data_IF_805053281247
#
_entry.id   IF_805053281247
#
_cell.length_a   1.000
_cell.length_b   1.000
_cell.length_c   1.000
_cell.angle_alpha   90.00
_cell.angle_beta   90.00
_cell.angle_gamma   90.00
#
_symmetry.space_group_name_H-M   'P 1'
#
loop_
_entity.id
_entity.type
_entity.pdbx_description
1 polymer ?
#
# COMPACT_ATOMS: atom_id res chain seq x y z
N UNK A 1 -8.40 -8.32 23.45
CA UNK A 1 -7.79 -7.38 22.52
C UNK A 1 -8.37 -7.51 21.42
N UNK A 2 -8.01 -8.50 20.47
CA UNK A 2 -8.28 -8.86 19.11
C UNK A 2 -9.42 -8.78 18.57
N UNK A 3 -10.36 -9.34 19.29
CA UNK A 3 -12.52 -8.83 19.02
C UNK A 3 -13.02 -7.80 18.91
N UNK A 4 -12.49 -6.62 19.89
CA UNK A 4 -12.77 -5.29 19.80
C UNK A 4 -11.96 -4.61 18.50
N UNK A 5 -11.07 -4.60 18.73
CA UNK A 5 -10.72 -3.88 17.13
C UNK A 5 -11.30 -4.43 15.92
N UNK A 6 -11.38 -5.81 15.43
CA UNK A 6 -12.07 -6.15 14.45
C UNK A 6 -13.28 -5.70 14.83
N UNK A 7 -14.10 -5.50 15.42
CA UNK A 7 -15.89 -5.12 15.68
C UNK A 7 -16.17 -3.19 15.37
N UNK A 8 -15.05 -2.90 16.23
CA UNK A 8 -14.42 -1.41 15.34
C UNK A 8 -14.80 -1.15 14.34
N UNK A 9 -13.74 -1.74 13.79
CA UNK A 9 -13.14 -1.94 12.15
C UNK A 9 -14.59 -1.84 11.59
N UNK A 10 -15.15 -3.54 11.53
CA UNK A 10 -16.00 -3.65 10.54
C UNK A 10 -17.15 -2.56 10.74
N UNK A 11 -17.45 -1.94 12.13
CA UNK A 11 -18.72 -1.27 12.41
C UNK A 11 -18.22 0.16 11.65
N UNK A 12 -17.12 0.87 11.52
CA UNK A 12 -17.10 2.09 11.02
C UNK A 12 -16.96 1.61 9.45
N UNK A 13 -16.53 0.79 9.00
CA UNK A 13 -16.73 0.10 7.36
C UNK A 13 -18.37 0.13 7.19
N UNK A 14 -19.17 -0.56 7.78
CA UNK A 14 -20.99 -0.33 7.59
C UNK A 14 -21.00 0.78 8.15
N UNK A 15 -20.51 2.00 8.91
CA UNK A 15 -21.28 3.24 8.89
C UNK A 15 -20.82 4.33 7.94
N UNK A 16 -19.58 3.77 7.34
CA UNK A 16 -19.38 4.31 6.12
C UNK A 16 -19.44 3.97 4.28
N UNK A 17 -20.30 3.08 4.54
CA UNK A 17 -21.04 2.65 3.53
C UNK A 17 -19.44 1.56 2.41
N UNK A 18 -18.89 1.19 3.47
CA UNK A 18 -17.58 0.68 2.70
C UNK A 18 -17.83 -0.82 2.17
N UNK A 19 -18.07 -1.55 0.96
CA UNK A 19 -18.62 -2.72 0.64
C UNK A 19 -17.46 -3.56 0.68
N UNK A 20 -17.58 -4.62 1.33
CA UNK A 20 -16.73 -5.75 2.20
C UNK A 20 -16.38 -7.01 1.14
N UNK A 21 -17.75 -7.23 0.04
CA UNK A 21 -17.28 -8.35 -0.67
C UNK A 21 -17.19 -7.76 -2.49
N UNK A 22 -15.33 -7.01 -2.17
CA UNK A 22 -15.11 -6.76 -3.63
C UNK A 22 -14.89 -7.69 -3.90
N UNK A 23 -15.55 -8.78 -4.88
CA UNK A 23 -15.25 -9.89 -5.87
C UNK A 23 -14.48 -9.44 -6.69
N UNK A 24 -13.78 -8.58 -6.93
CA UNK A 24 -12.88 -7.90 -7.96
C UNK A 24 -12.13 -6.73 -7.21
N UNK A 25 -10.64 -7.17 -7.54
CA UNK A 25 -9.99 -5.71 -7.71
C UNK A 25 -10.02 -4.62 -8.47
N UNK A 26 -10.38 -3.74 -8.06
CA UNK A 26 -10.71 -2.24 -8.84
C UNK A 26 -9.84 -2.18 -9.67
N UNK A 27 -9.50 -1.02 -10.57
CA UNK A 27 -8.28 -0.47 -11.11
C UNK A 27 -8.20 0.41 -9.94
N UNK A 28 -6.34 0.51 -10.33
CA UNK A 28 -5.96 1.59 -9.19
C UNK A 28 -6.23 2.90 -9.40
N UNK A 29 -6.97 3.48 -10.09
CA UNK A 29 -7.39 4.90 -10.30
C UNK A 29 -8.57 4.54 -9.25
N UNK A 30 -9.63 4.11 -9.15
CA UNK A 30 -10.69 3.32 -8.60
C UNK A 30 -10.43 3.33 -6.98
N UNK A 31 -9.49 2.78 -6.70
CA UNK A 31 -8.63 2.88 -5.05
C UNK A 31 -8.08 3.73 -4.37
N UNK A 32 -7.21 4.53 -6.04
CA UNK A 32 -6.67 5.61 -5.29
C UNK A 32 -8.29 6.45 -5.16
N UNK A 33 -8.81 6.74 -5.82
CA UNK A 33 -10.06 7.89 -5.24
C UNK A 33 -10.80 7.17 -3.88
N UNK A 34 -11.08 6.12 -3.45
CA UNK A 34 -11.54 5.86 -2.71
C UNK A 34 -10.76 5.69 -1.23
N UNK A 35 -9.30 5.80 -1.63
CA UNK A 35 -8.49 5.79 -0.68
C UNK A 35 -8.50 7.32 -0.25
N UNK A 36 -8.12 8.56 -0.99
CA UNK A 36 -8.00 9.60 -0.62
C UNK A 36 -9.42 10.04 -0.41
N UNK A 37 -10.42 9.72 -0.20
CA UNK A 37 -11.55 10.26 0.25
C UNK A 37 -12.01 9.89 1.57
N UNK A 38 -11.80 8.23 2.06
CA UNK A 38 -11.12 7.59 3.72
C UNK A 38 -10.37 8.53 3.94
N UNK A 39 -9.48 8.75 3.70
CA UNK A 39 -8.57 9.88 4.37
C UNK A 39 -8.79 11.31 4.53
N UNK A 40 -9.77 11.94 3.33
CA UNK A 40 -10.24 13.39 3.96
C UNK A 40 -11.02 13.12 5.00
N UNK A 41 -11.82 12.62 5.19
CA UNK A 41 -12.75 11.98 6.37
C UNK A 41 -11.70 11.67 7.91
N UNK A 42 -10.92 10.61 7.71
CA UNK A 42 -10.63 9.95 8.66
C UNK A 42 -8.66 10.85 9.21
N UNK A 43 -8.16 11.01 8.39
CA UNK A 43 -6.96 11.58 8.75
C UNK A 43 -6.79 13.19 8.96
N UNK A 44 -6.40 13.51 10.38
CA UNK A 44 -6.16 14.98 10.23
C UNK A 44 -5.14 15.73 9.67
N UNK A 45 -5.39 16.82 8.73
CA UNK A 45 -4.35 17.07 7.89
C UNK A 45 -2.73 17.38 8.93
N UNK A 46 -2.63 17.46 10.05
CA UNK A 46 -1.78 17.55 11.17
C UNK A 46 -0.57 16.35 10.62
N UNK A 47 -1.06 15.35 10.40
CA UNK A 47 -0.07 14.11 10.32
C UNK A 47 0.75 14.51 9.24
N UNK A 48 1.74 14.10 9.53
CA UNK A 48 3.29 14.22 8.55
C UNK A 48 2.90 13.77 7.25
N UNK A 49 2.62 12.21 7.46
CA UNK A 49 2.58 11.49 6.16
C UNK A 49 2.25 10.20 6.79
N UNK A 50 1.31 9.52 5.27
CA UNK A 50 0.89 7.79 5.82
C UNK A 50 1.98 7.06 4.60
N UNK A 51 2.20 5.94 5.52
CA UNK A 51 2.69 4.25 4.73
C UNK A 51 2.08 3.75 4.43
N UNK A 52 2.45 3.32 2.94
CA UNK A 52 0.96 1.85 2.74
C UNK A 52 1.98 1.49 2.67
N UNK A 53 0.67 0.21 3.24
CA UNK A 53 0.81 -1.44 3.02
C UNK A 53 0.93 -2.17 1.82
N UNK A 54 1.81 -3.10 1.60
CA UNK A 54 1.60 -3.94 0.03
C UNK A 54 0.55 -4.85 0.81
N UNK A 55 0.69 -5.31 1.57
CA UNK A 55 -0.67 -6.37 2.07
C UNK A 55 -0.07 -7.92 1.60
N UNK A 56 -1.09 -8.31 0.81
CA UNK A 56 -1.22 -9.78 0.01
C UNK A 56 -0.62 -9.29 -1.79
N UNK A 57 -0.64 -7.95 -2.18
CA UNK A 57 -0.62 -7.77 -3.68
C UNK A 57 1.23 -7.44 -4.34
N UNK A 58 0.96 -8.29 -5.36
CA UNK A 58 2.63 -8.17 -6.03
C UNK A 58 3.19 -7.15 -6.31
N UNK A 59 4.42 -7.24 -6.26
CA UNK A 59 5.10 -6.15 -6.07
C UNK A 59 4.96 -4.81 -7.22
N UNK A 60 4.74 -5.09 -8.29
CA UNK A 60 4.14 -4.35 -9.67
C UNK A 60 3.02 -3.69 -9.10
N UNK A 61 1.49 -4.10 -8.81
CA UNK A 61 0.28 -3.79 -8.40
C UNK A 61 0.64 -2.92 -7.37
N UNK A 62 1.28 -3.29 -6.14
CA UNK A 62 1.61 -2.70 -5.13
C UNK A 62 2.26 -1.24 -5.64
N UNK A 63 2.76 -1.17 -6.34
CA UNK A 63 3.56 0.16 -6.88
C UNK A 63 3.02 1.03 -7.98
N UNK A 64 2.05 -0.05 -8.73
CA UNK A 64 1.09 1.08 -9.56
C UNK A 64 0.10 1.33 -9.06
N UNK A 65 -0.66 0.80 -7.59
CA UNK A 65 -1.63 1.50 -7.09
C UNK A 65 -1.09 2.83 -5.90
N UNK A 66 -0.24 2.66 -5.71
CA UNK A 66 0.47 3.92 -5.07
C UNK A 66 1.04 5.11 -5.91
N UNK A 67 1.14 4.85 -7.18
CA UNK A 67 1.65 5.46 -7.91
C UNK A 67 -0.13 6.52 -8.47
N UNK A 68 -0.93 5.61 -8.42
CA UNK A 68 -2.49 6.05 -8.77
C UNK A 68 -2.21 7.27 -7.65
N UNK A 69 -2.33 6.40 -6.22
CA UNK A 69 -3.14 7.38 -5.05
C UNK A 69 -1.93 8.97 -5.31
N UNK A 70 -1.02 8.80 -5.59
CA UNK A 70 0.18 9.67 -5.60
C UNK A 70 -0.43 10.68 -7.07
N UNK A 71 -0.72 10.41 -7.86
CA UNK A 71 -1.60 11.12 -8.92
C UNK A 71 -2.98 11.81 -8.60
N UNK A 72 -3.44 11.10 -8.11
CA UNK A 72 -4.73 11.77 -7.98
C UNK A 72 -4.52 12.90 -6.90
N UNK A 73 -3.49 12.62 -5.83
CA UNK A 73 -3.26 13.13 -4.51
C UNK A 73 -2.73 14.39 -5.20
N UNK A 74 -2.14 14.68 -5.99
CA UNK A 74 -1.53 16.41 -6.67
C UNK A 74 -2.46 17.35 -6.29
N UNK A 75 -3.77 17.24 -6.62
CA UNK A 75 -4.52 18.23 -6.58
C UNK A 75 -4.67 18.70 -4.97
N UNK A 76 -4.55 18.06 -4.17
CA UNK A 76 -4.67 18.46 -2.27
C UNK A 76 -4.03 17.05 -1.83
N UNK A 77 -2.96 17.68 -1.15
CA UNK A 77 -1.72 17.05 -0.21
C UNK A 77 -1.07 17.40 1.04
N UNK A 78 -1.66 17.62 1.43
CA UNK A 78 -1.55 17.86 3.18
C UNK A 78 -0.51 16.83 4.17
N UNK A 79 -0.34 15.49 3.28
CA UNK A 79 -0.03 14.53 3.46
C UNK A 79 1.17 13.79 2.62
N UNK A 80 2.54 13.97 3.30
CA UNK A 80 3.66 13.08 2.76
C UNK A 80 2.82 11.21 2.03
N UNK A 81 3.20 10.88 0.68
CA UNK A 81 2.56 9.68 0.81
C UNK A 81 3.54 8.38 0.49
N UNK A 82 3.92 7.44 1.25
CA UNK A 82 4.87 6.69 0.78
C UNK A 82 4.86 5.52 1.35
N UNK A 83 5.38 4.16 0.65
CA UNK A 83 5.36 3.35 1.27
C UNK A 83 6.04 2.59 2.50
N UNK A 84 5.24 1.29 2.73
CA UNK A 84 5.82 0.57 3.64
C UNK A 84 5.98 -1.02 3.50
N UNK A 85 6.42 -1.35 2.09
CA UNK A 85 6.30 -2.54 1.97
C UNK A 85 7.31 -3.48 2.67
N UNK A 86 7.01 -5.01 3.36
CA UNK A 86 8.07 -5.89 3.89
C UNK A 86 8.11 -6.64 1.87
N UNK A 87 7.08 -7.40 2.10
CA UNK A 87 6.87 -9.19 1.00
C UNK A 87 7.05 -7.70 -0.31
N UNK A 88 6.81 -7.03 -0.37
CA UNK A 88 6.97 -6.47 -1.77
C UNK A 88 7.99 -5.71 -2.88
N UNK A 89 8.79 -5.50 -1.83
CA UNK A 89 10.32 -5.37 -1.70
C UNK A 89 11.05 -6.44 -1.54
N UNK A 90 11.07 -7.90 -1.23
CA UNK A 90 11.69 -8.45 -0.96
C UNK A 90 11.59 -9.92 -1.93
N UNK A 91 10.40 -9.88 -2.53
CA UNK A 91 9.98 -10.97 -2.87
C UNK A 91 11.17 -11.27 -4.07
N UNK A 92 11.17 -11.00 -5.07
CA UNK A 92 12.81 -10.44 -6.34
C UNK A 92 13.33 -11.02 -5.68
N UNK A 93 14.43 -10.30 -4.57
CA UNK A 93 15.10 -10.33 -3.92
C UNK A 93 15.60 -11.67 -3.34
N UNK A 94 14.73 -12.41 -2.84
CA UNK A 94 14.85 -13.68 -2.23
C UNK A 94 14.27 -14.69 -3.53
N UNK A 95 13.95 -14.76 -4.05
CA UNK A 95 14.27 -15.39 -5.56
C UNK A 95 15.56 -15.38 -6.12
N UNK A 96 16.29 -14.47 -5.93
CA UNK A 96 17.42 -14.48 -7.34
C UNK A 96 18.78 -14.55 -6.19
N UNK A 97 18.52 -14.30 -4.66
CA UNK A 97 19.60 -14.58 -3.63
C UNK A 97 19.72 -16.21 -3.68
N UNK A 98 18.44 -17.02 -3.68
CA UNK A 98 18.49 -18.69 -2.93
C UNK A 98 19.55 -18.66 -2.14
N UNK A 99 19.60 -17.87 -0.72
CA UNK A 99 20.76 -18.37 -0.28
C UNK A 99 22.00 -18.53 -1.08
N UNK A 100 22.73 -18.66 -2.04
CA UNK A 100 23.83 -18.43 -2.53
C UNK A 100 24.48 -16.84 -2.11
N UNK A 101 25.54 -17.20 -1.85
CA UNK A 101 26.76 -15.93 -2.02
C UNK A 101 26.97 -15.83 -3.45
N UNK A 102 26.99 -16.51 -4.22
CA UNK A 102 27.66 -15.74 -5.74
C UNK A 102 26.25 -14.94 -6.19
N UNK A 103 24.83 -14.88 -5.95
CA UNK A 103 24.32 -14.26 -6.20
C UNK A 103 23.59 -13.17 -5.57
N UNK A 104 24.58 -12.55 -4.64
CA UNK A 104 24.39 -11.65 -3.66
C UNK A 104 24.10 -9.87 -4.43
N UNK A 105 25.16 -10.15 -5.62
CA UNK A 105 25.08 -8.80 -6.13
C UNK A 105 24.29 -8.87 -7.18
N UNK A 106 23.78 -9.62 -7.42
CA UNK A 106 22.36 -9.88 -8.47
C UNK A 106 21.51 -9.83 -7.77
N UNK A 107 21.36 -9.93 -6.57
CA UNK A 107 20.32 -9.45 -5.44
C UNK A 107 20.24 -8.15 -4.94
N UNK A 108 21.15 -7.96 -4.58
CA UNK A 108 21.27 -6.32 -4.13
C UNK A 108 20.85 -5.57 -5.43
N UNK A 109 21.21 -5.43 -6.43
CA UNK A 109 20.89 -5.03 -7.92
C UNK A 109 18.90 -5.13 -7.63
N UNK A 110 18.77 -6.19 -7.73
CA UNK A 110 17.34 -6.07 -7.96
C UNK A 110 16.57 -5.17 -6.82
N UNK A 111 17.32 -5.54 -5.93
CA UNK A 111 16.28 -4.62 -4.14
C UNK A 111 17.07 -2.81 -4.75
N UNK A 112 17.76 -2.89 -4.85
CA UNK A 112 17.69 -1.24 -5.32
C UNK A 112 17.06 -0.70 -6.78
N UNK A 113 16.57 -1.54 -7.73
CA UNK A 113 15.37 -1.58 -8.83
C UNK A 113 14.36 -1.10 -7.98
N UNK A 114 14.04 -1.71 -6.61
CA UNK A 114 12.80 -1.86 -6.37
C UNK A 114 12.33 -0.31 -4.75
N UNK A 115 13.40 0.34 -4.53
CA UNK A 115 13.36 1.42 -3.70
C UNK A 115 12.88 2.88 -4.40
N UNK A 116 13.53 2.76 -5.41
CA UNK A 116 12.95 3.61 -6.54
C UNK A 116 11.38 4.03 -6.46
#
# INVERSE_FOLDING_TARGET
MRKRVLAYTYKALADHGVFLEAKQQGTPEQAAQATLITMKRCVPPAVPGIAFLSGGMSELMATQYLNAINKAAKAWKPWRLTFCYGRALQATVLRIWMGYSENAGAAQKAFLHRQG
#
